data_IF_527833525175
#
_entry.id   IF_527833525175
#
_cell.length_a   1.000
_cell.length_b   1.000
_cell.length_c   1.000
_cell.angle_alpha   90.00
_cell.angle_beta   90.00
_cell.angle_gamma   90.00
#
_symmetry.space_group_name_H-M   'P 1'
#
loop_
_entity.id
_entity.type
_entity.pdbx_description
1 polymer ?
#
# COMPACT_ATOMS: atom_id res chain seq x y z
N UNK A 1 -80.16 -9.25 34.08
CA UNK A 1 -79.90 -8.19 34.08
C UNK A 1 -78.25 -7.92 35.42
N UNK A 2 -77.29 -7.97 35.15
CA UNK A 2 -76.08 -7.18 36.04
C UNK A 2 -76.00 -7.37 37.80
N UNK A 3 -75.36 -7.71 38.47
CA UNK A 3 -73.65 -7.60 38.21
C UNK A 3 -73.28 -8.15 39.55
N UNK A 4 -71.68 -8.22 39.54
CA UNK A 4 -70.88 -8.64 40.19
C UNK A 4 -70.40 -7.43 41.17
N UNK A 5 -69.67 -8.47 42.48
CA UNK A 5 -68.62 -7.55 42.80
C UNK A 5 -67.67 -8.63 43.54
N UNK A 6 -66.07 -8.64 43.50
CA UNK A 6 -65.05 -9.16 43.74
C UNK A 6 -64.02 -7.93 44.15
N UNK A 7 -63.42 -7.74 45.41
CA UNK A 7 -62.48 -7.33 46.20
C UNK A 7 -60.74 -7.12 45.50
N UNK A 8 -60.16 -6.00 45.96
CA UNK A 8 -59.13 -6.17 45.40
C UNK A 8 -57.68 -7.05 46.49
N UNK A 9 -56.84 -7.24 45.84
CA UNK A 9 -54.98 -7.30 46.40
C UNK A 9 -54.44 -6.51 45.80
N UNK A 10 -53.12 -5.94 46.46
CA UNK A 10 -52.34 -5.11 45.78
C UNK A 10 -51.38 -5.42 44.84
N UNK A 11 -50.72 -4.79 43.91
CA UNK A 11 -49.07 -5.00 43.43
C UNK A 11 -48.22 -4.11 43.82
N UNK A 12 -47.30 -4.10 44.07
CA UNK A 12 -46.18 -3.35 44.35
C UNK A 12 -45.67 -2.38 43.28
N UNK A 13 -45.21 -1.91 43.17
CA UNK A 13 -44.65 -0.62 42.40
C UNK A 13 -43.02 -1.05 41.70
N UNK A 14 -42.98 -1.22 40.59
CA UNK A 14 -41.44 -1.55 40.12
C UNK A 14 -41.15 -0.48 39.24
N UNK A 15 -40.87 0.53 38.70
CA UNK A 15 -40.27 1.51 37.96
C UNK A 15 -39.88 0.45 36.64
N UNK A 16 -40.77 1.00 35.49
CA UNK A 16 -40.22 -0.22 33.87
C UNK A 16 -39.44 1.68 33.68
N UNK A 17 -37.93 1.51 33.80
CA UNK A 17 -36.97 2.17 32.93
C UNK A 17 -37.24 1.89 31.46
N UNK A 18 -38.25 2.43 30.50
CA UNK A 18 -38.28 1.90 29.35
C UNK A 18 -36.66 2.38 28.54
N UNK A 19 -35.87 1.49 28.62
CA UNK A 19 -34.73 2.16 27.64
C UNK A 19 -34.91 1.81 25.87
N UNK A 20 -35.26 2.97 25.56
CA UNK A 20 -35.53 3.25 24.62
C UNK A 20 -34.55 2.99 23.46
N UNK A 21 -34.56 1.63 23.11
CA UNK A 21 -33.34 1.11 21.67
C UNK A 21 -32.78 2.04 21.05
N UNK A 22 -31.82 2.30 20.75
CA UNK A 22 -31.17 3.72 19.54
C UNK A 22 -31.71 2.62 18.31
N UNK A 23 -32.54 3.91 17.42
CA UNK A 23 -32.83 3.36 16.37
C UNK A 23 -31.62 3.38 15.11
N UNK A 24 -31.67 1.99 14.79
CA UNK A 24 -30.45 1.52 13.98
C UNK A 24 -30.23 2.30 13.07
N UNK A 25 -28.96 2.66 13.17
CA UNK A 25 -28.36 3.69 11.49
C UNK A 25 -28.72 3.21 10.12
N UNK A 26 -29.37 3.50 9.97
CA UNK A 26 -29.33 2.82 8.32
C UNK A 26 -27.32 2.82 8.00
N UNK A 27 -27.33 2.12 7.39
CA UNK A 27 -25.80 1.29 7.14
C UNK A 27 -25.55 2.58 5.85
N UNK A 28 -24.88 3.48 6.16
CA UNK A 28 -24.21 4.24 5.08
C UNK A 28 -23.63 3.14 4.49
N UNK A 29 -23.50 2.23 3.60
CA UNK A 29 -22.33 1.56 3.00
C UNK A 29 -21.73 2.50 2.49
N UNK A 30 -20.29 2.24 3.39
CA UNK A 30 -19.01 3.20 2.85
C UNK A 30 -18.84 2.06 1.72
N UNK A 31 -18.20 2.96 0.80
CA UNK A 31 -17.56 2.40 -0.57
C UNK A 31 -16.20 2.50 0.21
N UNK A 32 -15.81 0.84 -0.15
CA UNK A 32 -14.87 -0.14 0.80
C UNK A 32 -13.65 0.83 -0.15
N UNK A 33 -13.29 1.86 0.40
CA UNK A 33 -11.68 2.46 -0.42
C UNK A 33 -10.89 1.42 -0.33
N UNK A 34 -10.83 0.07 -1.22
CA UNK A 34 -9.56 -0.57 -2.04
C UNK A 34 -8.81 -0.12 -2.87
N UNK A 35 -7.67 -0.13 -2.67
CA UNK A 35 -6.97 0.26 -2.95
C UNK A 35 -5.27 -0.06 -1.81
N UNK A 36 -5.52 -1.80 -2.33
CA UNK A 36 -4.48 -2.72 -0.81
C UNK A 36 -3.39 -2.84 -1.97
N UNK A 37 -2.04 -2.62 -0.66
CA UNK A 37 -0.65 -3.23 -1.22
C UNK A 37 -0.38 -4.12 -0.69
N UNK A 38 -0.60 -4.99 -1.44
CA UNK A 38 -0.37 -6.81 -0.93
C UNK A 38 1.07 -6.54 -1.45
N UNK A 39 1.41 -7.66 -0.21
CA UNK A 39 3.19 -8.07 -0.46
C UNK A 39 3.05 -9.71 -0.48
N UNK A 40 3.32 -10.43 -1.27
CA UNK A 40 3.69 -11.50 -1.00
C UNK A 40 5.16 -11.94 -0.70
N UNK A 41 5.12 -13.07 0.85
CA UNK A 41 6.83 -12.93 1.38
C UNK A 41 6.80 -14.21 1.42
N UNK A 42 7.89 -14.94 0.23
CA UNK A 42 7.94 -16.19 0.10
C UNK A 42 9.35 -16.70 0.47
N UNK A 43 10.37 -15.66 0.22
CA UNK A 43 11.91 -15.74 0.07
C UNK A 43 12.14 -14.96 2.16
N UNK A 44 12.10 -16.08 2.26
CA UNK A 44 12.09 -15.35 4.12
C UNK A 44 13.56 -15.40 4.37
N UNK A 45 14.89 -16.25 3.93
CA UNK A 45 16.34 -16.75 4.17
C UNK A 45 16.71 -16.28 2.86
N UNK A 46 17.63 -15.54 2.66
CA UNK A 46 18.49 -15.00 1.93
C UNK A 46 20.01 -15.45 1.94
N UNK A 47 20.36 -16.64 1.19
CA UNK A 47 22.05 -17.07 2.30
C UNK A 47 22.27 -17.31 3.10
N UNK A 48 21.15 -18.03 3.93
CA UNK A 48 20.68 -18.28 5.48
C UNK A 48 20.19 -16.86 6.09
N UNK A 49 20.87 -15.45 5.60
CA UNK A 49 20.18 -14.22 6.28
C UNK A 49 18.68 -14.93 5.98
N UNK A 50 18.20 -14.20 7.72
CA UNK A 50 16.95 -13.95 8.02
C UNK A 50 16.47 -12.59 7.15
N UNK A 51 15.58 -12.59 6.29
CA UNK A 51 14.77 -11.47 5.99
C UNK A 51 13.88 -11.22 6.62
N UNK A 52 13.73 -10.11 7.27
CA UNK A 52 12.21 -9.54 8.18
C UNK A 52 11.84 -9.07 7.06
N UNK A 53 10.36 -8.70 6.94
CA UNK A 53 9.12 -8.16 6.79
C UNK A 53 8.78 -6.59 7.73
N UNK A 54 9.41 -6.48 8.80
CA UNK A 54 8.87 -5.04 9.60
C UNK A 54 9.34 -3.76 9.06
N UNK A 55 10.13 -3.94 8.19
CA UNK A 55 10.85 -2.55 7.26
C UNK A 55 9.35 -2.00 6.53
N UNK A 56 8.51 -3.03 6.29
CA UNK A 56 7.10 -2.37 5.58
C UNK A 56 6.08 -1.79 6.38
N UNK A 57 6.09 -2.06 7.55
CA UNK A 57 5.49 -1.36 8.47
C UNK A 57 6.28 -0.22 9.71
N UNK A 58 7.43 -1.20 9.72
CA UNK A 58 8.65 0.38 10.73
C UNK A 58 8.50 1.81 9.80
N UNK A 59 8.62 1.45 8.18
CA UNK A 59 8.78 2.83 7.69
C UNK A 59 7.13 3.45 6.72
N UNK A 60 5.95 2.96 7.43
CA UNK A 60 4.83 3.81 7.25
C UNK A 60 4.52 3.74 5.24
N UNK A 61 4.83 2.33 5.31
CA UNK A 61 4.98 1.96 3.81
C UNK A 61 3.65 2.04 3.11
N UNK A 62 2.66 1.67 4.13
CA UNK A 62 0.99 1.77 3.34
C UNK A 62 0.95 0.45 2.89
N UNK A 63 1.75 -0.56 3.30
CA UNK A 63 1.46 -1.69 3.40
C UNK A 63 0.10 -2.18 4.28
N UNK A 64 -0.63 -3.07 2.99
CA UNK A 64 -2.12 -3.55 3.61
C UNK A 64 -2.45 -4.97 4.32
N UNK A 65 -1.76 -5.77 3.24
CA UNK A 65 -1.98 -7.40 3.26
C UNK A 65 0.11 -8.06 2.90
N UNK A 66 -0.32 -9.35 4.05
CA UNK A 66 1.34 -9.81 3.78
C UNK A 66 0.78 -10.98 3.31
N UNK A 67 1.11 -11.95 2.62
CA UNK A 67 0.92 -12.89 2.19
C UNK A 67 2.30 -13.94 2.31
N UNK A 68 2.18 -14.57 3.73
CA UNK A 68 3.59 -15.44 4.42
C UNK A 68 3.32 -16.59 3.62
N UNK A 69 3.96 -17.53 2.68
CA UNK A 69 4.24 -18.47 1.99
C UNK A 69 5.47 -19.12 1.60
N UNK A 70 5.58 -20.53 0.50
CA UNK A 70 4.75 -21.16 0.52
C UNK A 70 3.81 -22.15 0.86
N UNK A 71 3.05 -22.11 1.62
CA UNK A 71 2.64 -23.45 2.17
C UNK A 71 2.19 -24.51 1.36
N UNK A 72 3.10 -25.70 1.78
CA UNK A 72 2.33 -27.07 1.04
C UNK A 72 2.05 -28.08 1.54
N UNK A 73 1.55 -28.58 1.31
CA UNK A 73 0.62 -30.13 2.08
C UNK A 73 1.10 -31.17 1.00
N UNK A 74 2.34 -32.28 2.16
CA UNK A 74 3.00 -33.16 1.38
C UNK A 74 2.52 -34.56 1.42
N UNK A 75 3.04 -35.56 0.35
CA UNK A 75 2.64 -36.58 0.65
C UNK A 75 2.47 -37.44 1.22
N UNK A 76 3.71 -37.28 2.20
CA UNK A 76 3.97 -37.79 3.54
C UNK A 76 3.34 -37.46 4.64
N UNK A 77 2.50 -36.61 4.54
CA UNK A 77 1.79 -36.38 5.40
C UNK A 77 2.06 -34.53 6.22
N UNK A 78 3.15 -34.41 5.55
CA UNK A 78 4.21 -33.34 6.44
C UNK A 78 3.50 -32.29 6.01
N UNK A 79 3.60 -31.24 6.41
CA UNK A 79 2.74 -29.49 6.03
C UNK A 79 4.41 -29.30 6.22
N UNK A 80 4.94 -27.93 4.92
CA UNK A 80 6.15 -27.36 5.45
C UNK A 80 5.28 -25.67 4.76
N UNK A 81 6.53 -24.67 5.58
CA UNK A 81 6.29 -23.57 4.80
C UNK A 81 7.79 -23.47 3.86
N UNK A 82 7.74 -23.54 2.40
CA UNK A 82 8.73 -23.67 2.20
C UNK A 82 9.40 -24.87 1.95
N UNK A 83 10.50 -25.30 2.43
CA UNK A 83 11.04 -26.65 2.70
C UNK A 83 10.77 -27.33 4.15
N UNK A 84 10.66 -26.10 4.81
CA UNK A 84 10.50 -26.70 6.50
C UNK A 84 9.11 -26.65 7.26
N UNK A 85 9.01 -27.24 8.05
CA UNK A 85 7.55 -27.35 8.93
C UNK A 85 7.40 -25.79 9.14
N UNK A 86 5.78 -25.28 9.37
CA UNK A 86 6.14 -24.18 9.88
C UNK A 86 6.36 -24.18 11.25
N UNK A 87 6.48 -24.99 12.30
CA UNK A 87 6.66 -24.47 13.77
C UNK A 87 8.54 -25.28 13.78
N UNK A 88 9.23 -24.95 12.51
CA UNK A 88 10.91 -25.31 12.65
C UNK A 88 11.36 -23.72 12.98
N UNK A 89 12.29 -24.04 14.24
CA UNK A 89 12.38 -22.69 15.13
C UNK A 89 13.39 -21.55 14.47
N UNK A 90 13.85 -22.00 12.86
CA UNK A 90 14.06 -21.13 12.00
C UNK A 90 12.94 -20.17 11.82
N UNK A 91 11.75 -20.32 12.25
CA UNK A 91 10.49 -19.16 11.85
C UNK A 91 10.19 -19.16 12.99
N UNK A 92 10.64 -18.65 13.77
CA UNK A 92 10.52 -18.18 15.09
C UNK A 92 10.52 -16.43 15.00
N UNK A 93 11.58 -15.93 15.25
CA UNK A 93 11.65 -14.71 14.55
C UNK A 93 10.76 -14.06 13.29
N UNK A 94 10.31 -14.58 12.12
CA UNK A 94 8.88 -14.72 11.28
C UNK A 94 7.67 -14.23 11.85
N UNK A 95 7.33 -15.33 12.64
CA UNK A 95 6.55 -15.46 13.39
C UNK A 95 5.76 -14.43 13.94
N UNK A 96 7.11 -14.05 14.76
CA UNK A 96 7.30 -12.57 15.55
C UNK A 96 7.39 -11.39 15.18
N UNK A 97 7.43 -11.51 14.23
CA UNK A 97 7.85 -10.24 13.31
C UNK A 97 6.27 -10.01 12.31
N UNK A 98 5.83 -11.32 11.93
CA UNK A 98 4.31 -10.77 11.23
C UNK A 98 3.45 -10.60 12.28
N UNK A 99 3.62 -11.21 13.29
CA UNK A 99 1.86 -11.12 14.29
C UNK A 99 2.41 -9.44 15.26
N UNK A 100 3.72 -8.98 15.25
CA UNK A 100 4.12 -7.43 15.29
C UNK A 100 3.64 -6.08 14.41
N UNK A 101 3.45 -7.22 13.32
CA UNK A 101 2.40 -6.51 11.82
C UNK A 101 1.01 -6.26 11.82
N UNK A 102 0.09 -7.74 12.25
CA UNK A 102 -0.99 -7.58 12.56
C UNK A 102 -1.42 -6.68 13.60
N UNK A 103 -0.59 -6.43 14.69
CA UNK A 103 -0.40 -5.78 15.71
C UNK A 103 -0.41 -3.91 15.43
N UNK A 104 0.02 -3.92 14.37
CA UNK A 104 0.09 -2.20 13.63
C UNK A 104 -0.92 -2.48 12.92
N UNK A 105 -1.93 -3.49 12.52
CA UNK A 105 -3.07 -3.55 11.12
C UNK A 105 -3.70 -3.90 9.98
N UNK A 106 -2.36 -4.00 9.84
CA UNK A 106 -1.48 -5.21 8.50
C UNK A 106 -1.94 -6.59 8.78
N UNK A 107 -2.75 -6.86 7.35
CA UNK A 107 -3.16 -8.16 7.83
C UNK A 107 -2.02 -9.54 7.44
N UNK A 108 -2.28 -10.44 7.56
CA UNK A 108 -1.19 -11.39 7.71
C UNK A 108 -2.14 -13.40 7.43
N UNK A 109 -2.00 -13.47 5.78
CA UNK A 109 -2.82 -14.60 5.29
C UNK A 109 -1.65 -15.90 4.93
N UNK A 110 -2.04 -16.65 4.68
CA UNK A 110 -0.85 -17.81 3.95
C UNK A 110 -1.18 -17.78 2.74
N UNK A 111 0.06 -17.68 2.12
CA UNK A 111 0.09 -18.20 0.40
C UNK A 111 0.07 -19.75 0.43
N UNK A 112 -0.81 -20.43 -0.19
CA UNK A 112 -1.23 -21.95 0.12
C UNK A 112 -1.11 -22.20 -1.51
N UNK A 113 -0.12 -23.58 -1.85
CA UNK A 113 0.40 -23.66 -2.90
C UNK A 113 1.62 -23.25 -4.09
N UNK A 114 0.96 -22.27 -4.91
CA UNK A 114 1.92 -21.79 -5.77
C UNK A 114 2.48 -22.85 -6.81
N UNK A 115 3.65 -22.40 -7.64
CA UNK A 115 4.16 -23.40 -8.48
C UNK A 115 4.85 -24.84 -8.14
N UNK A 116 4.97 -25.42 -6.79
CA UNK A 116 5.42 -26.62 -6.53
C UNK A 116 3.95 -26.96 -6.45
N UNK A 117 3.49 -27.90 -7.19
CA UNK A 117 2.84 -28.64 -7.48
C UNK A 117 2.03 -29.79 -6.42
N UNK A 118 0.77 -30.30 -5.98
CA UNK A 118 0.15 -31.26 -5.13
C UNK A 118 -0.77 -30.62 -4.28
N UNK A 119 -0.27 -29.75 -3.35
CA UNK A 119 -1.10 -29.37 -2.69
C UNK A 119 -2.99 -29.21 -2.67
N UNK A 120 -3.59 -28.46 -4.08
CA UNK A 120 -4.85 -28.82 -4.35
C UNK A 120 -5.36 -30.25 -4.78
N UNK A 121 -4.19 -31.33 -5.28
CA UNK A 121 -4.70 -32.62 -5.46
C UNK A 121 -4.92 -33.02 -4.29
N UNK A 122 -4.15 -33.15 -3.25
CA UNK A 122 -4.58 -33.16 -1.48
C UNK A 122 -5.77 -33.09 -0.92
N UNK A 123 -6.01 -31.71 -1.72
CA UNK A 123 -7.01 -30.86 -1.11
C UNK A 123 -8.22 -31.61 -1.80
N UNK A 124 -7.73 -32.07 -3.06
CA UNK A 124 -8.97 -32.63 -4.01
C UNK A 124 -9.40 -33.85 -3.43
N UNK A 125 -8.47 -35.10 -3.15
CA UNK A 125 -8.24 -36.35 -3.26
C UNK A 125 -9.09 -36.86 -1.91
N UNK A 126 -7.88 -36.11 -1.07
CA UNK A 126 -7.81 -36.77 0.29
C UNK A 126 -8.32 -35.44 1.39
N UNK A 127 -9.09 -34.62 1.13
CA UNK A 127 -9.55 -33.33 1.98
C UNK A 127 -9.53 -34.07 3.61
N UNK A 128 -10.24 -34.92 3.70
CA UNK A 128 -10.90 -34.97 5.16
C UNK A 128 -9.18 -35.14 6.29
N UNK A 129 -8.06 -35.71 5.11
CA UNK A 129 -6.59 -35.79 5.62
C UNK A 129 -5.73 -34.51 5.90
N UNK A 130 -6.09 -33.90 4.69
CA UNK A 130 -5.50 -32.54 4.69
C UNK A 130 -5.88 -31.53 4.75
N UNK A 131 -7.13 -30.89 5.08
CA UNK A 131 -7.88 -29.74 5.34
C UNK A 131 -7.57 -29.50 6.74
N UNK A 132 -7.66 -30.43 7.84
CA UNK A 132 -7.19 -30.16 9.37
C UNK A 132 -6.08 -29.74 9.37
N UNK A 133 -4.60 -29.66 8.41
CA UNK A 133 -3.49 -29.45 8.28
C UNK A 133 -3.16 -28.15 7.73
N UNK A 134 -3.97 -27.75 6.98
CA UNK A 134 -4.04 -26.65 6.73
C UNK A 134 -4.56 -25.73 7.65
N UNK A 135 -5.62 -26.16 8.36
CA UNK A 135 -6.41 -25.33 9.30
C UNK A 135 -5.85 -25.03 10.51
N UNK A 136 -4.77 -26.27 11.09
CA UNK A 136 -3.93 -26.00 12.19
C UNK A 136 -3.06 -24.74 12.27
N UNK A 137 -2.04 -24.93 10.54
CA UNK A 137 -1.05 -23.88 10.76
C UNK A 137 -1.96 -22.41 10.40
N UNK A 138 -3.41 -22.07 10.11
CA UNK A 138 -4.23 -20.83 10.16
C UNK A 138 -4.22 -20.92 11.57
N UNK A 139 -4.57 -21.95 12.08
CA UNK A 139 -5.02 -21.62 13.70
C UNK A 139 -4.22 -21.39 14.65
N UNK A 140 -2.99 -22.11 14.35
CA UNK A 140 -1.88 -21.88 15.39
C UNK A 140 -0.90 -20.71 15.31
N UNK A 141 -0.57 -19.68 13.99
CA UNK A 141 -0.06 -18.63 13.71
C UNK A 141 -1.16 -17.41 13.51
N UNK A 142 -2.48 -17.55 13.75
CA UNK A 142 -3.43 -16.91 14.08
C UNK A 142 -3.47 -15.70 12.79
N UNK A 143 -3.36 -16.44 11.20
CA UNK A 143 -3.86 -15.53 10.17
C UNK A 143 -4.88 -15.03 10.03
N UNK A 144 -4.89 -14.44 9.55
CA UNK A 144 -6.09 -13.59 8.90
C UNK A 144 -6.56 -14.21 7.87
N UNK A 145 -6.25 -14.88 7.20
CA UNK A 145 -6.43 -15.29 5.64
C UNK A 145 -5.76 -16.44 4.78
N UNK A 146 -6.45 -16.70 3.83
CA UNK A 146 -5.77 -17.52 3.07
C UNK A 146 -5.44 -16.86 1.56
N UNK A 147 -4.88 -17.07 0.95
CA UNK A 147 -4.76 -16.72 -0.53
C UNK A 147 -4.50 -18.18 -1.55
N UNK A 148 -4.97 -18.95 -1.89
CA UNK A 148 -5.40 -20.34 -2.72
C UNK A 148 -4.77 -19.53 -4.29
N UNK A 149 -3.75 -20.03 -4.30
CA UNK A 149 -2.83 -20.23 -5.53
C UNK A 149 -2.70 -20.89 -5.98
N UNK A 150 -3.21 -21.51 -6.91
CA UNK A 150 -3.83 -22.73 -7.54
C UNK A 150 -2.80 -22.99 -8.75
N UNK A 151 -1.81 -23.04 -8.87
CA UNK A 151 -0.80 -23.49 -10.17
C UNK A 151 -1.38 -24.72 -10.46
N UNK A 152 -2.03 -25.74 -10.40
CA UNK A 152 -2.43 -27.35 -10.84
C UNK A 152 -3.71 -27.47 -11.24
N UNK A 153 -3.86 -28.40 -11.94
CA UNK A 153 -5.46 -28.48 -12.56
C UNK A 153 -6.34 -28.97 -11.02
N UNK A 154 -7.18 -28.22 -10.78
CA UNK A 154 -8.69 -28.38 -9.43
C UNK A 154 -9.23 -28.93 -10.04
N UNK A 155 -10.75 -29.25 -9.26
CA UNK A 155 -12.18 -29.51 -10.33
C UNK A 155 -12.60 -27.99 -9.42
N UNK A 156 -13.71 -27.57 -10.00
CA UNK A 156 -15.01 -26.83 -9.40
C UNK A 156 -15.41 -27.00 -8.59
N UNK A 157 -15.71 -28.17 -8.25
CA UNK A 157 -16.31 -28.80 -6.86
C UNK A 157 -15.30 -28.64 -5.69
N UNK A 158 -14.04 -29.17 -5.99
CA UNK A 158 -12.72 -29.25 -4.67
C UNK A 158 -12.91 -27.90 -4.40
N UNK A 159 -12.66 -26.84 -5.27
CA UNK A 159 -11.98 -25.47 -5.06
C UNK A 159 -14.03 -24.65 -4.27
N UNK A 160 -14.62 -25.14 -4.42
CA UNK A 160 -16.15 -24.69 -4.11
C UNK A 160 -16.13 -25.49 -2.95
N UNK A 161 -15.63 -26.33 -2.46
CA UNK A 161 -15.50 -27.11 -1.31
C UNK A 161 -14.80 -26.31 -0.05
N UNK A 162 -13.54 -26.24 -0.73
CA UNK A 162 -12.37 -25.15 0.18
C UNK A 162 -12.90 -23.88 0.59
N UNK A 163 -13.00 -23.49 -0.13
CA UNK A 163 -13.62 -22.24 0.15
C UNK A 163 -15.15 -22.06 1.24
N UNK A 164 -16.01 -22.96 1.28
CA UNK A 164 -16.93 -23.28 1.85
C UNK A 164 -16.73 -23.84 3.22
N UNK A 165 -15.69 -24.82 3.41
CA UNK A 165 -15.22 -25.46 4.35
C UNK A 165 -14.32 -24.11 5.38
N UNK A 166 -13.54 -23.55 4.90
CA UNK A 166 -12.71 -22.07 5.03
C UNK A 166 -13.85 -21.24 5.93
N UNK A 167 -14.69 -20.63 5.09
CA UNK A 167 -16.21 -20.17 5.35
C UNK A 167 -16.67 -20.53 6.74
N UNK A 168 -16.79 -21.27 7.01
CA UNK A 168 -17.53 -21.95 7.84
C UNK A 168 -16.75 -22.21 9.42
N UNK A 169 -15.38 -22.72 9.00
CA UNK A 169 -15.13 -22.49 10.13
C UNK A 169 -14.53 -21.40 10.62
N UNK A 170 -13.92 -20.50 9.69
CA UNK A 170 -13.64 -19.07 10.18
C UNK A 170 -14.25 -17.70 9.99
N UNK A 171 -15.52 -18.14 9.53
CA UNK A 171 -16.50 -16.95 9.79
C UNK A 171 -16.32 -16.12 8.62
N UNK A 172 -17.21 -14.85 8.55
CA UNK A 172 -17.13 -14.15 7.27
C UNK A 172 -16.31 -13.38 7.28
N UNK A 173 -15.61 -12.80 8.63
CA UNK A 173 -13.92 -11.62 8.78
C UNK A 173 -12.98 -12.54 8.06
N UNK A 174 -12.84 -13.58 8.13
CA UNK A 174 -11.92 -14.49 7.88
C UNK A 174 -11.68 -14.03 6.36
N UNK A 175 -10.40 -13.82 5.65
CA UNK A 175 -10.05 -13.45 3.89
C UNK A 175 -9.74 -14.49 3.34
N UNK A 176 -10.10 -14.50 2.40
CA UNK A 176 -10.28 -15.45 1.33
C UNK A 176 -9.84 -15.02 0.14
N UNK A 177 -8.67 -14.99 -0.65
CA UNK A 177 -8.17 -14.93 -1.91
C UNK A 177 -7.61 -15.68 -2.79
N UNK A 178 -7.66 -15.76 -3.91
CA UNK A 178 -6.92 -16.67 -4.95
C UNK A 178 -5.84 -15.63 -5.68
N UNK A 179 -5.07 -16.59 -6.30
CA UNK A 179 -4.08 -15.53 -7.27
C UNK A 179 -3.82 -16.09 -8.77
N UNK A 180 -4.94 -16.06 -9.39
CA UNK A 180 -5.47 -16.72 -10.86
C UNK A 180 -4.54 -15.51 -11.83
N UNK A 181 -3.81 -16.54 -13.11
CA UNK A 181 -3.14 -15.75 -14.32
C UNK A 181 -3.99 -14.64 -14.65
N UNK A 182 -3.57 -13.49 -14.75
CA UNK A 182 -4.77 -12.60 -15.14
C UNK A 182 -5.64 -12.79 -16.54
N UNK A 183 -4.96 -13.90 -17.49
CA UNK A 183 -5.79 -14.21 -18.65
C UNK A 183 -6.76 -15.18 -17.71
N UNK A 184 -7.03 -15.71 -17.22
CA UNK A 184 -7.92 -16.63 -16.44
C UNK A 184 -9.04 -16.29 -15.90
N UNK A 185 -8.73 -14.79 -15.59
CA UNK A 185 -10.24 -13.87 -15.68
C UNK A 185 -10.81 -12.50 -16.59
N UNK A 186 -9.76 -12.90 -18.13
CA UNK A 186 -10.59 -12.43 -19.39
C UNK A 186 -10.65 -13.46 -20.12
N UNK A 187 -11.07 -14.55 -19.70
CA UNK A 187 -11.46 -16.22 -20.79
C UNK A 187 -9.98 -16.59 -21.82
N UNK A 188 -8.95 -15.81 -21.46
CA UNK A 188 -7.69 -16.37 -21.71
C UNK A 188 -7.05 -17.69 -21.06
N UNK A 189 -5.79 -17.96 -20.99
CA UNK A 189 -5.38 -19.82 -20.45
C UNK A 189 -5.60 -19.13 -18.98
N UNK A 190 -5.18 -20.37 -18.24
CA UNK A 190 -5.47 -20.17 -16.61
C UNK A 190 -5.01 -21.65 -16.37
N UNK A 191 -3.95 -21.91 -15.63
CA UNK A 191 -3.33 -22.86 -14.52
C UNK A 191 -4.23 -23.36 -13.50
N UNK A 192 -5.07 -23.19 -12.97
CA UNK A 192 -5.82 -23.66 -12.02
C UNK A 192 -7.05 -24.69 -12.12
N UNK A 193 -7.11 -25.14 -13.44
CA UNK A 193 -8.24 -26.24 -14.04
C UNK A 193 -10.25 -25.90 -14.17
N UNK A 194 -10.23 -25.17 -13.02
CA UNK A 194 -11.59 -24.66 -13.00
C UNK A 194 -11.44 -23.41 -13.43
N UNK A 195 -12.52 -23.02 -14.00
CA UNK A 195 -12.90 -21.81 -14.55
C UNK A 195 -13.46 -20.65 -13.20
N UNK A 196 -12.87 -19.65 -13.17
CA UNK A 196 -12.69 -18.42 -12.26
C UNK A 196 -14.09 -17.72 -12.43
N UNK A 197 -14.57 -17.29 -14.07
CA UNK A 197 -15.88 -17.10 -13.19
C UNK A 197 -17.03 -17.26 -13.29
N UNK A 198 -17.02 -19.07 -13.34
CA UNK A 198 -18.27 -19.93 -12.48
C UNK A 198 -18.11 -19.89 -11.16
N UNK A 199 -16.46 -19.58 -10.90
CA UNK A 199 -16.63 -19.83 -9.39
C UNK A 199 -17.03 -18.43 -8.46
N UNK A 200 -16.70 -17.08 -9.32
CA UNK A 200 -17.37 -15.72 -8.86
C UNK A 200 -18.77 -15.54 -8.77
N UNK A 201 -19.36 -16.27 -9.82
CA UNK A 201 -21.05 -16.55 -9.90
C UNK A 201 -21.17 -17.50 -8.66
N UNK A 202 -20.94 -18.38 -8.32
CA UNK A 202 -21.13 -19.61 -7.53
C UNK A 202 -20.42 -19.16 -5.97
N UNK A 203 -19.84 -18.41 -5.57
CA UNK A 203 -19.11 -17.86 -4.33
C UNK A 203 -18.00 -17.01 -4.40
N UNK A 204 -18.59 -16.00 -4.84
CA UNK A 204 -17.80 -14.55 -5.17
C UNK A 204 -18.57 -13.56 -3.66
N UNK A 205 -19.26 -14.14 -2.96
CA UNK A 205 -19.89 -13.67 -1.89
C UNK A 205 -18.78 -13.65 -0.68
N UNK A 206 -17.81 -15.27 -0.94
CA UNK A 206 -16.82 -15.70 -0.12
C UNK A 206 -15.32 -15.70 -0.28
N UNK A 207 -15.69 -14.80 -1.54
CA UNK A 207 -13.95 -14.60 -1.93
C UNK A 207 -13.63 -13.02 -1.60
N UNK A 208 -12.99 -12.30 -0.91
CA UNK A 208 -13.07 -11.02 -0.54
C UNK A 208 -12.03 -10.15 -2.24
N UNK A 209 -11.10 -10.93 -2.83
CA UNK A 209 -10.64 -10.45 -3.89
C UNK A 209 -9.46 -11.69 -4.42
N UNK A 210 -9.22 -11.26 -5.94
CA UNK A 210 -8.14 -12.02 -6.53
C UNK A 210 -7.05 -11.32 -6.92
N UNK A 211 -5.69 -11.85 -6.64
CA UNK A 211 -4.53 -11.38 -6.92
C UNK A 211 -4.11 -11.69 -8.43
N UNK A 212 -4.49 -11.24 -9.12
CA UNK A 212 -4.11 -11.07 -10.45
C UNK A 212 -2.51 -11.02 -11.20
N UNK A 213 -2.34 -11.89 -11.55
CA UNK A 213 -1.07 -12.08 -11.86
C UNK A 213 -0.68 -11.91 -13.33
N UNK A 214 -0.45 -10.16 -13.68
CA UNK A 214 0.19 -9.52 -15.02
C UNK A 214 1.42 -9.91 -15.49
N UNK A 215 2.15 -11.26 -15.22
CA UNK A 215 3.27 -11.27 -15.31
C UNK A 215 3.68 -12.67 -16.07
N UNK A 216 4.48 -13.21 -16.09
CA UNK A 216 5.13 -14.57 -16.55
C UNK A 216 4.46 -15.12 -17.78
N UNK A 217 4.18 -13.96 -18.87
CA UNK A 217 3.35 -14.28 -20.29
C UNK A 217 1.80 -14.06 -20.07
N UNK A 218 0.87 -14.19 -19.04
CA UNK A 218 -0.56 -14.26 -18.96
C UNK A 218 -1.00 -12.81 -18.86
N UNK A 219 0.03 -11.65 -18.47
CA UNK A 219 -0.47 -10.12 -18.76
C UNK A 219 0.58 -9.08 -18.66
N UNK A 220 0.34 -8.52 -18.70
CA UNK A 220 1.46 -6.83 -18.07
C UNK A 220 0.57 -5.76 -17.57
N UNK A 221 1.44 -4.66 -16.70
CA UNK A 221 0.68 -3.53 -16.12
C UNK A 221 1.51 -2.46 -16.85
N UNK A 222 2.34 -2.78 -18.15
CA UNK A 222 3.11 -1.70 -18.63
C UNK A 222 1.89 -0.72 -19.28
N UNK A 223 0.40 -0.65 -19.41
CA UNK A 223 -0.12 0.35 -19.43
C UNK A 223 -1.79 -0.82 -19.19
N UNK A 224 -2.89 0.14 -19.18
CA UNK A 224 -4.13 -0.76 -18.57
C UNK A 224 -5.02 -1.35 -19.37
N UNK A 225 -4.41 -1.95 -20.37
CA UNK A 225 -5.50 -2.64 -21.57
C UNK A 225 -5.84 -4.47 -20.55
N UNK A 226 -4.70 -4.31 -20.17
CA UNK A 226 -4.89 -5.97 -19.37
C UNK A 226 -5.78 -5.87 -18.69
N UNK A 227 -5.83 -5.15 -17.41
CA UNK A 227 -7.11 -4.72 -16.08
C UNK A 227 -8.56 -4.52 -17.13
N UNK A 228 -8.00 -3.46 -18.01
CA UNK A 228 -10.09 -3.28 -18.83
C UNK A 228 -9.81 -4.14 -19.35
N UNK A 229 -9.56 -5.22 -19.90
CA UNK A 229 -10.08 -6.29 -20.44
C UNK A 229 -10.67 -6.75 -19.08
N UNK A 230 -10.42 -7.35 -17.96
CA UNK A 230 -11.09 -8.19 -17.20
C UNK A 230 -12.08 -7.76 -16.79
N UNK A 231 -11.62 -6.17 -16.71
CA UNK A 231 -13.27 -5.37 -16.01
C UNK A 231 -14.16 -5.59 -17.19
N UNK A 232 -13.65 -5.06 -18.59
CA UNK A 232 -15.32 -4.97 -19.10
C UNK A 232 -15.79 -6.41 -19.57
N UNK A 233 -15.05 -7.47 -18.96
CA UNK A 233 -16.01 -8.77 -19.01
C UNK A 233 -17.56 -8.71 -17.80
N UNK A 234 -17.20 -7.36 -17.27
CA UNK A 234 -18.34 -7.27 -16.66
C UNK A 234 -18.75 -8.36 -15.67
N UNK A 235 -18.28 -8.84 -15.15
CA UNK A 235 -18.27 -10.46 -13.93
C UNK A 235 -17.23 -9.84 -12.68
N UNK A 236 -16.53 -9.58 -12.96
CA UNK A 236 -15.51 -9.11 -12.22
C UNK A 236 -15.44 -7.52 -11.65
N UNK A 237 -15.99 -6.96 -10.21
CA UNK A 237 -15.63 -5.64 -10.08
C UNK A 237 -14.26 -4.98 -9.71
N UNK A 238 -14.07 -3.81 -10.06
CA UNK A 238 -12.62 -3.70 -9.54
C UNK A 238 -12.00 -3.72 -8.78
N UNK A 239 -12.70 -3.51 -7.23
CA UNK A 239 -12.46 -3.45 -5.89
C UNK A 239 -12.36 -5.25 -5.18
N UNK A 240 -12.52 -6.16 -6.48
CA UNK A 240 -11.96 -7.17 -6.73
C UNK A 240 -11.04 -7.90 -7.28
N UNK A 241 -10.60 -6.66 -7.80
CA UNK A 241 -9.22 -7.20 -9.29
C UNK A 241 -8.03 -6.27 -8.16
N UNK A 242 -6.93 -7.06 -7.75
CA UNK A 242 -5.71 -6.54 -7.02
C UNK A 242 -4.55 -7.03 -8.55
N UNK A 243 -4.20 -6.00 -9.05
CA UNK A 243 -2.92 -6.04 -10.45
C UNK A 243 -1.91 -6.21 -9.90
N UNK A 244 -1.43 -7.51 -10.00
CA UNK A 244 0.05 -8.65 -9.48
C UNK A 244 0.95 -8.08 -10.40
N UNK A 245 2.05 -7.99 -9.67
CA UNK A 245 3.23 -7.62 -10.62
C UNK A 245 4.35 -8.05 -9.91
N UNK A 246 5.75 -8.35 -10.72
CA UNK A 246 6.86 -8.92 -10.36
C UNK A 246 7.43 -7.34 -9.66
N UNK A 247 8.11 -7.73 -8.57
CA UNK A 247 8.54 -6.61 -7.78
C UNK A 247 10.26 -6.19 -8.48
N UNK A 248 10.68 -7.66 -9.04
CA UNK A 248 12.14 -7.36 -9.83
C UNK A 248 11.95 -7.85 -10.87
N UNK A 249 13.04 -7.97 -11.91
CA UNK A 249 13.06 -8.50 -13.59
C UNK A 249 13.91 -9.96 -13.24
N UNK A 250 14.34 -10.53 -11.89
CA UNK A 250 14.82 -12.04 -11.41
C UNK A 250 13.70 -12.70 -11.22
N UNK A 251 12.60 -12.41 -11.09
CA UNK A 251 11.63 -13.00 -10.28
C UNK A 251 10.74 -13.77 -11.09
N UNK A 252 10.24 -13.36 -12.23
CA UNK A 252 9.75 -13.59 -13.24
C UNK A 252 10.38 -13.15 -14.84
N UNK A 253 9.58 -13.63 -15.68
CA UNK A 253 9.39 -12.84 -17.31
C UNK A 253 7.81 -11.67 -17.01
N UNK A 254 7.93 -10.42 -17.46
CA UNK A 254 7.43 -9.48 -17.88
C UNK A 254 7.19 -8.21 -16.64
N UNK A 255 8.58 -8.13 -16.36
CA UNK A 255 8.54 -6.96 -15.60
C UNK A 255 8.25 -5.25 -16.08
N UNK A 256 7.88 -4.68 -15.44
CA UNK A 256 7.14 -3.14 -15.38
C UNK A 256 8.41 -2.20 -14.93
N UNK A 257 8.90 -1.52 -15.61
CA UNK A 257 9.64 -0.48 -14.88
C UNK A 257 8.95 0.19 -14.27
N UNK A 258 9.46 0.87 -12.65
CA UNK A 258 8.53 1.08 -11.87
C UNK A 258 8.08 2.51 -12.05
N UNK A 259 8.87 3.76 -13.10
CA UNK A 259 8.19 4.76 -13.41
C UNK A 259 6.73 4.29 -14.99
N UNK A 260 6.69 3.38 -14.82
CA UNK A 260 5.60 2.86 -16.15
C UNK A 260 4.56 2.29 -15.59
N UNK A 261 5.01 1.69 -14.12
CA UNK A 261 3.83 0.89 -13.38
C UNK A 261 3.04 2.02 -12.32
N UNK A 262 3.93 2.97 -11.96
CA UNK A 262 2.95 4.13 -11.18
C UNK A 262 1.76 4.88 -11.55
N UNK A 263 2.85 5.23 -13.30
CA UNK A 263 1.32 6.12 -13.88
C UNK A 263 0.37 4.78 -14.45
N UNK A 264 0.62 4.01 -14.92
CA UNK A 264 -0.57 2.86 -14.72
C UNK A 264 -1.23 2.62 -14.22
N UNK A 265 -0.86 2.50 -12.52
CA UNK A 265 -1.85 2.49 -11.67
C UNK A 265 -2.57 3.31 -11.09
N UNK A 266 -2.06 5.02 -11.08
CA UNK A 266 -2.35 6.25 -11.62
C UNK A 266 -3.87 6.31 -11.95
N UNK A 267 -3.39 6.30 -13.69
CA UNK A 267 -4.61 6.02 -14.10
C UNK A 267 -5.65 4.87 -14.04
N UNK A 268 -5.43 3.54 -13.74
CA UNK A 268 -6.68 2.43 -12.85
C UNK A 268 -6.91 3.79 -11.88
N UNK A 269 -6.74 4.05 -10.81
CA UNK A 269 -7.30 4.69 -9.66
C UNK A 269 -8.53 5.62 -10.15
N UNK A 270 -7.96 6.60 -11.56
CA UNK A 270 -8.70 7.92 -11.80
C UNK A 270 -9.67 6.64 -12.34
N UNK A 271 -9.55 6.03 -13.19
CA UNK A 271 -10.58 5.28 -14.03
C UNK A 271 -11.82 4.29 -13.24
N UNK A 272 -11.21 4.15 -12.39
CA UNK A 272 -12.15 3.46 -11.10
C UNK A 272 -11.32 3.41 -9.77
N UNK A 273 -12.66 4.29 -9.13
CA UNK A 273 -12.50 4.94 -8.10
C UNK A 273 -12.07 3.44 -7.10
N UNK A 274 -12.91 2.47 -7.12
CA UNK A 274 -13.06 1.53 -6.04
C UNK A 274 -11.48 0.79 -6.49
N UNK A 275 -10.67 0.94 -7.31
CA UNK A 275 -9.75 0.05 -7.90
C UNK A 275 -8.97 -0.66 -6.72
N UNK A 276 -9.34 -2.30 -6.68
CA UNK A 276 -9.00 -3.15 -5.62
C UNK A 276 -7.15 -3.09 -5.06
N UNK A 277 -6.06 -2.92 -6.10
CA UNK A 277 -5.23 -2.89 -5.39
C UNK A 277 -3.36 -2.99 -6.10
N UNK A 278 -2.77 -3.61 -5.91
CA UNK A 278 -1.53 -3.90 -6.24
C UNK A 278 -0.63 -4.65 -5.29
N UNK A 279 -0.97 -6.12 -5.85
CA UNK A 279 0.13 -7.17 -5.36
C UNK A 279 1.47 -7.00 -5.85
N UNK A 280 2.31 -7.74 -4.92
CA UNK A 280 3.91 -7.61 -5.45
C UNK A 280 4.77 -8.81 -5.50
N UNK A 281 5.05 -9.87 -6.52
CA UNK A 281 5.79 -11.09 -6.25
C UNK A 281 7.23 -10.65 -6.49
N UNK A 282 8.33 -10.56 -5.12
CA UNK A 282 8.00 -10.63 -3.99
C UNK A 282 9.26 -9.87 -2.90
N UNK A 283 8.90 -9.46 -1.78
CA UNK A 283 9.51 -8.99 -1.32
C UNK A 283 10.77 -8.79 -1.01
N UNK A 284 11.76 -9.93 -0.78
CA UNK A 284 12.97 -9.94 -0.32
C UNK A 284 14.02 -8.88 -1.42
N UNK A 285 14.21 -8.77 -2.69
CA UNK A 285 14.63 -8.79 -3.58
C UNK A 285 13.73 -7.05 -4.63
N UNK A 286 12.65 -6.65 -3.81
CA UNK A 286 11.98 -5.89 -4.92
C UNK A 286 12.63 -4.15 -4.97
N UNK A 287 12.35 -3.75 -6.44
CA UNK A 287 12.93 -2.15 -6.85
C UNK A 287 12.05 -1.61 -6.17
N UNK A 288 12.58 -0.14 -5.61
CA UNK A 288 14.12 -0.02 -5.81
C UNK A 288 15.00 -0.10 -4.84
N UNK A 289 14.98 -1.01 -3.65
CA UNK A 289 15.60 -1.00 -2.68
C UNK A 289 16.53 -2.07 -2.92
N UNK A 290 15.92 -3.13 -3.33
CA UNK A 290 16.91 -4.20 -4.06
C UNK A 290 16.53 -5.05 -2.46
N UNK A 291 17.61 -5.79 -2.23
CA UNK A 291 17.78 -6.59 -1.29
C UNK A 291 18.51 -5.34 0.23
N UNK A 292 18.66 -4.15 -0.09
CA UNK A 292 19.10 -3.68 0.98
C UNK A 292 17.83 -2.34 1.78
N UNK A 293 17.03 -2.28 0.85
CA UNK A 293 15.88 -1.37 1.48
C UNK A 293 14.59 -1.84 0.92
N UNK A 294 13.89 -3.13 0.55
CA UNK A 294 13.15 -4.22 -0.55
C UNK A 294 11.50 -3.40 0.02
N UNK A 295 11.76 -2.84 1.48
CA UNK A 295 9.95 -2.28 1.85
C UNK A 295 9.55 -1.17 0.97
N UNK A 296 11.05 -0.15 0.25
CA UNK A 296 10.34 0.86 -0.56
C UNK A 296 9.15 0.69 -1.31
N UNK A 297 9.41 -0.53 -2.11
CA UNK A 297 8.57 -0.59 -3.34
C UNK A 297 6.98 -0.57 -2.74
N UNK A 298 6.74 -1.18 -1.71
CA UNK A 298 5.51 -0.85 -1.36
C UNK A 298 5.02 0.58 -1.02
N UNK A 299 5.90 1.40 -0.50
CA UNK A 299 6.08 2.64 -0.14
C UNK A 299 5.38 3.77 -1.86
N UNK A 300 5.86 3.32 -2.77
CA UNK A 300 6.27 3.54 -4.33
C UNK A 300 4.99 3.10 -4.65
N UNK A 301 4.38 2.09 -4.36
CA UNK A 301 3.09 1.51 -4.94
C UNK A 301 1.23 1.97 -4.22
N UNK A 302 1.40 2.10 -2.94
CA UNK A 302 0.79 3.73 -1.89
C UNK A 302 1.08 4.87 -2.19
N UNK A 303 1.94 5.37 -2.79
CA UNK A 303 2.18 6.62 -3.69
C UNK A 303 1.66 6.91 -4.57
N UNK A 304 1.67 5.62 -5.86
CA UNK A 304 1.03 5.83 -7.10
C UNK A 304 -0.18 5.76 -6.65
N UNK A 305 -0.63 5.03 -5.83
CA UNK A 305 -2.44 4.85 -6.02
C UNK A 305 -3.30 5.31 -5.02
N UNK A 306 -2.26 6.11 -4.14
CA UNK A 306 -3.30 7.22 -3.25
C UNK A 306 -2.81 8.52 -4.49
N UNK A 307 -3.23 7.90 -6.00
CA UNK A 307 -3.65 9.32 -6.59
C UNK A 307 -2.07 9.81 -7.58
N UNK A 308 -0.97 8.84 -6.94
CA UNK A 308 0.25 9.92 -7.72
C UNK A 308 0.72 11.23 -7.48
N UNK A 309 -0.38 11.76 -6.58
CA UNK A 309 -0.62 12.93 -5.94
C UNK A 309 -2.14 13.10 -5.26
N UNK A 310 -1.84 12.44 -3.73
CA UNK A 310 -2.51 12.32 -2.92
C UNK A 310 -1.99 11.74 -2.07
N UNK A 311 -0.53 11.75 -1.16
CA UNK A 311 -0.11 12.30 -0.62
C UNK A 311 -0.52 14.00 -1.00
N UNK A 312 -1.14 14.64 0.32
CA UNK A 312 -1.23 15.84 0.19
C UNK A 312 -0.51 16.77 -1.06
N UNK A 313 -1.97 16.96 -1.68
CA UNK A 313 -1.54 17.44 -3.09
C UNK A 313 -0.56 18.01 -3.55
N UNK A 314 0.57 18.54 -3.54
CA UNK A 314 1.93 19.54 -3.64
C UNK A 314 1.47 20.42 -4.69
N UNK A 315 0.58 21.42 -3.75
CA UNK A 315 0.27 22.50 -4.71
C UNK A 315 1.58 23.54 -5.31
N UNK A 316 2.51 23.35 -4.64
CA UNK A 316 3.56 23.81 -5.45
C UNK A 316 4.16 23.08 -6.82
N UNK A 317 3.96 22.14 -7.08
CA UNK A 317 4.04 21.00 -7.97
C UNK A 317 3.85 21.70 -9.61
N UNK A 318 5.03 21.94 -10.56
CA UNK A 318 4.97 22.60 -11.68
C UNK A 318 4.60 24.37 -11.53
N UNK A 319 4.56 24.88 -10.20
CA UNK A 319 4.20 26.39 -9.98
C UNK A 319 5.42 27.24 -10.77
N UNK A 320 5.05 28.54 -10.99
CA UNK A 320 5.95 29.82 -11.00
C UNK A 320 6.78 30.01 -9.99
N UNK A 321 8.19 29.88 -9.97
CA UNK A 321 9.05 29.53 -9.23
C UNK A 321 10.38 30.88 -9.90
N UNK A 322 10.91 31.79 -8.74
CA UNK A 322 11.57 32.64 -9.10
C UNK A 322 12.56 32.70 -7.63
N UNK A 323 13.92 33.38 -7.55
CA UNK A 323 14.81 33.13 -6.60
C UNK A 323 15.95 34.00 -6.71
N UNK A 324 17.35 34.60 -5.73
CA UNK A 324 18.08 34.69 -6.09
C UNK A 324 18.89 33.81 -7.38
N UNK A 325 19.95 34.87 -7.96
CA UNK A 325 20.88 34.08 -8.67
C UNK A 325 21.65 32.56 -8.62
N UNK A 326 20.87 31.96 -9.65
CA UNK A 326 21.31 30.24 -9.44
C UNK A 326 22.66 30.76 -10.14
N UNK A 327 23.17 29.39 -9.23
CA UNK A 327 24.86 28.85 -9.25
C UNK A 327 25.01 28.72 -10.97
N UNK A 328 24.43 28.23 -11.60
CA UNK A 328 24.54 27.77 -12.92
C UNK A 328 23.24 28.14 -13.44
N UNK A 329 22.92 27.76 -15.22
CA UNK A 329 21.72 28.04 -16.04
C UNK A 329 20.71 27.04 -15.58
N UNK A 330 21.37 25.66 -15.62
CA UNK A 330 20.47 24.41 -15.24
C UNK A 330 20.20 24.33 -13.50
N UNK A 331 20.54 25.06 -12.66
CA UNK A 331 19.79 25.15 -11.19
C UNK A 331 19.37 26.33 -10.94
N UNK A 332 18.12 26.44 -11.89
CA UNK A 332 17.57 27.73 -11.84
C UNK A 332 16.14 27.24 -10.27
N UNK A 333 15.23 28.34 -9.67
CA UNK A 333 14.65 28.25 -8.82
C UNK A 333 13.32 27.02 -9.24
N UNK A 334 13.46 27.08 -10.69
CA UNK A 334 12.06 25.71 -11.23
C UNK A 334 12.63 24.46 -10.65
N UNK A 335 13.99 23.93 -10.48
CA UNK A 335 14.28 22.97 -10.14
C UNK A 335 13.72 22.70 -8.87
N UNK A 336 13.54 23.58 -7.93
CA UNK A 336 12.77 23.33 -6.55
C UNK A 336 11.46 22.97 -6.16
N UNK A 337 10.74 23.27 -7.34
CA UNK A 337 9.16 22.65 -7.71
C UNK A 337 8.66 21.30 -8.88
N UNK A 338 10.04 20.57 -9.26
CA UNK A 338 9.90 19.90 -10.54
C UNK A 338 9.07 18.91 -9.97
N UNK A 339 9.03 18.63 -8.54
CA UNK A 339 8.95 16.81 -8.01
C UNK A 339 9.56 15.67 -7.93
N UNK A 340 11.11 15.98 -8.36
CA UNK A 340 11.89 15.37 -8.44
C UNK A 340 13.19 15.35 -7.24
N UNK A 341 13.99 14.97 -6.89
CA UNK A 341 15.08 14.86 -5.75
C UNK A 341 16.30 13.98 -6.70
N UNK A 342 15.99 13.33 -7.61
CA UNK A 342 16.77 12.39 -7.76
C UNK A 342 17.18 12.37 -9.33
N UNK A 343 17.19 13.35 -9.79
CA UNK A 343 18.42 14.25 -11.42
C UNK A 343 19.76 14.23 -11.16
N UNK A 344 19.92 14.03 -9.45
CA UNK A 344 21.21 14.03 -9.41
C UNK A 344 21.78 15.84 -9.32
N UNK A 345 23.13 16.22 -9.34
CA UNK A 345 23.62 17.82 -9.25
C UNK A 345 22.65 19.20 -10.02
N UNK A 346 21.84 18.75 -10.53
CA UNK A 346 21.30 19.37 -12.09
C UNK A 346 19.88 19.57 -11.29
N UNK A 347 19.44 18.86 -10.23
CA UNK A 347 18.47 18.69 -9.80
C UNK A 347 17.94 19.53 -8.63
N UNK A 348 18.60 20.72 -8.72
CA UNK A 348 17.97 21.61 -7.69
C UNK A 348 18.75 22.62 -7.67
N UNK A 349 17.62 23.77 -7.12
CA UNK A 349 17.96 25.02 -6.40
C UNK A 349 19.09 25.50 -6.23
N UNK A 350 20.03 25.91 -6.53
CA UNK A 350 21.38 26.82 -6.14
C UNK A 350 21.75 28.14 -5.78
N UNK A 351 22.21 29.07 -5.27
CA UNK A 351 22.91 30.01 -4.80
C UNK A 351 23.75 30.48 -4.04
N UNK A 352 24.82 31.46 -4.88
CA UNK A 352 25.33 31.89 -4.34
C UNK A 352 25.81 33.37 -3.75
N UNK A 353 24.38 33.63 -3.97
CA UNK A 353 24.20 35.02 -4.09
C UNK A 353 23.92 35.61 -2.29
N UNK A 354 24.15 36.63 -2.41
CA UNK A 354 25.06 37.60 -0.72
C UNK A 354 23.26 37.71 -0.25
N UNK A 355 22.26 37.87 -0.98
CA UNK A 355 20.72 37.48 -0.17
C UNK A 355 20.16 36.37 -0.99
N UNK A 356 20.08 35.35 -0.41
CA UNK A 356 19.46 33.98 -0.95
C UNK A 356 18.02 33.31 -0.66
N UNK A 357 16.99 33.32 -1.73
CA UNK A 357 15.47 33.30 -1.68
C UNK A 357 15.37 32.49 -2.78
N UNK A 358 14.37 31.83 -2.44
CA UNK A 358 13.40 30.83 -3.57
C UNK A 358 11.80 31.35 -3.01
N UNK A 359 10.65 31.92 -4.55
CA UNK A 359 10.09 32.37 -4.10
C UNK A 359 8.80 31.35 -5.35
N UNK A 360 7.70 31.21 -4.68
CA UNK A 360 6.51 30.01 -5.32
C UNK A 360 5.26 31.03 -5.36
N UNK A 361 4.47 31.16 -6.78
CA UNK A 361 3.69 31.43 -7.03
C UNK A 361 2.06 30.29 -7.13
N UNK A 362 1.51 30.38 -6.39
CA UNK A 362 0.30 29.18 -6.33
C UNK A 362 -0.40 29.45 -6.71
N UNK A 363 -0.58 30.43 -7.92
CA UNK A 363 -1.72 30.87 -8.77
C UNK A 363 -3.14 31.57 -8.16
N UNK A 364 -3.41 31.24 -7.07
CA UNK A 364 -4.54 31.78 -6.48
C UNK A 364 -4.13 31.73 -4.57
N UNK A 365 -5.13 32.39 -3.97
CA UNK A 365 -4.67 32.06 -2.45
C UNK A 365 -5.05 30.95 -2.15
N UNK A 366 -4.34 30.16 -1.21
CA UNK A 366 -4.61 28.60 -1.22
C UNK A 366 -4.40 28.47 0.53
N UNK A 367 -5.63 27.50 0.71
CA UNK A 367 -5.88 26.72 2.41
C UNK A 367 -4.06 25.98 2.87
N UNK A 368 -3.47 25.79 3.33
CA UNK A 368 -2.24 25.10 3.64
C UNK A 368 -2.24 24.69 4.79
N UNK A 369 -2.12 23.55 5.10
CA UNK A 369 -1.63 22.51 6.31
C UNK A 369 0.19 22.50 6.60
N UNK A 370 0.45 22.02 6.05
CA UNK A 370 1.65 21.88 5.78
C UNK A 370 2.91 22.31 4.80
N UNK A 371 4.03 22.75 4.92
CA UNK A 371 5.17 23.01 3.79
C UNK A 371 6.49 22.46 4.22
N UNK A 372 6.91 21.50 3.41
CA UNK A 372 7.59 20.14 3.14
C UNK A 372 8.65 20.96 2.34
N UNK A 373 10.54 20.78 2.89
CA UNK A 373 11.29 21.33 1.98
C UNK A 373 12.28 20.34 2.29
N UNK A 374 12.82 19.82 0.87
CA UNK A 374 14.23 18.94 1.03
C UNK A 374 15.30 19.40 0.40
N UNK A 375 16.07 19.27 1.04
CA UNK A 375 17.78 20.05 1.24
C UNK A 375 19.15 18.85 0.29
N UNK A 376 19.93 19.63 0.50
CA UNK A 376 20.90 18.58 -0.10
C UNK A 376 21.05 17.29 -0.27
N UNK A 377 20.69 16.85 1.07
CA UNK A 377 20.96 14.92 1.29
C UNK A 377 19.63 14.83 0.62
N UNK A 378 18.56 15.13 0.49
CA UNK A 378 17.53 14.36 -0.14
C UNK A 378 17.52 14.41 -1.56
N UNK A 379 18.77 15.05 -2.27
CA UNK A 379 18.99 14.55 -3.38
C UNK A 379 20.20 14.20 -3.63
N UNK A 380 20.89 13.22 -2.31
CA UNK A 380 21.84 12.14 -2.13
C UNK A 380 22.92 13.21 -2.07
N UNK A 381 23.47 14.40 -1.92
CA UNK A 381 24.59 14.94 -1.63
C UNK A 381 25.02 14.84 -0.18
N UNK A 382 25.72 15.25 0.38
CA UNK A 382 26.22 15.35 1.92
C UNK A 382 25.55 16.01 2.81
N UNK A 383 25.14 15.42 3.95
CA UNK A 383 24.56 16.11 5.00
C UNK A 383 24.56 17.42 5.74
N UNK A 384 26.04 17.58 5.19
CA UNK A 384 26.65 18.69 5.33
C UNK A 384 26.31 19.75 4.85
N UNK A 385 25.78 19.68 3.59
CA UNK A 385 24.83 20.56 2.66
C UNK A 385 23.99 21.11 3.16
N UNK A 386 23.05 20.24 3.90
CA UNK A 386 21.77 20.61 4.85
C UNK A 386 21.42 21.96 4.57
N UNK A 387 20.15 22.96 4.29
CA UNK A 387 20.08 23.97 4.83
C UNK A 387 19.83 24.30 6.35
N UNK A 388 21.09 24.67 7.06
CA UNK A 388 21.10 25.36 8.69
C UNK A 388 19.96 25.78 8.85
N UNK A 389 19.75 26.90 8.23
CA UNK A 389 18.97 28.56 9.19
C UNK A 389 18.17 29.06 7.75
N UNK A 390 16.85 29.59 8.01
CA UNK A 390 16.13 29.90 7.17
C UNK A 390 14.55 30.23 7.79
N UNK A 391 13.98 31.17 6.68
CA UNK A 391 12.71 31.45 7.35
C UNK A 391 11.62 31.49 5.93
N UNK A 392 10.40 30.64 6.13
CA UNK A 392 9.52 30.49 5.95
C UNK A 392 8.85 31.28 5.78
N UNK A 393 7.93 32.06 4.70
CA UNK A 393 6.95 33.67 4.62
C UNK A 393 6.55 33.03 3.42
N UNK A 394 4.51 33.84 4.03
CA UNK A 394 3.77 34.26 3.20
C UNK A 394 3.60 35.59 2.95
N UNK A 395 2.51 35.48 1.91
CA UNK A 395 2.09 36.51 1.20
C UNK A 395 0.74 36.47 0.16
N UNK A 396 0.05 37.68 -0.10
CA UNK A 396 -0.48 37.45 -1.22
C UNK A 396 -0.90 38.31 -2.08
N UNK A 397 -0.01 39.48 -1.99
CA UNK A 397 0.45 40.62 -2.84
C UNK A 397 1.70 40.19 -3.56
N UNK A 398 2.62 39.46 -2.89
CA UNK A 398 3.76 39.18 -3.17
C UNK A 398 5.26 40.48 -2.81
N UNK A 399 4.30 41.17 -2.34
CA UNK A 399 5.20 42.94 -1.68
C UNK A 399 5.32 43.01 0.05
N UNK A 400 3.91 42.47 0.37
CA UNK A 400 3.92 42.52 1.74
C UNK A 400 4.30 41.01 2.06
N UNK A 401 5.21 40.41 3.22
CA UNK A 401 5.27 39.52 3.73
C UNK A 401 5.21 39.18 4.96
N UNK A 402 4.59 37.89 5.19
CA UNK A 402 4.46 37.40 7.06
C UNK A 402 5.26 35.98 7.24
N UNK A 403 5.86 36.11 7.77
CA UNK A 403 6.90 34.91 8.42
C UNK A 403 5.71 34.06 9.09
N UNK A 404 6.15 32.58 8.83
CA UNK A 404 5.01 31.67 9.24
C UNK A 404 6.03 30.97 9.94
N UNK A 405 7.30 30.59 9.38
CA UNK A 405 8.08 30.01 10.26
C UNK A 405 9.41 30.42 10.54
N UNK A 406 10.39 30.03 11.30
CA UNK A 406 11.83 30.67 11.79
C UNK A 406 12.52 28.82 12.41
N UNK A 407 13.58 29.03 11.55
CA UNK A 407 14.63 27.54 11.65
C UNK A 407 15.74 27.90 11.84
N UNK A 408 16.52 27.64 12.80
CA UNK A 408 18.00 28.01 12.91
C UNK A 408 19.22 27.21 13.22
N UNK A 409 18.47 25.61 13.51
CA UNK A 409 19.75 24.38 13.44
C UNK A 409 19.28 23.39 12.84
N UNK A 410 18.32 23.57 11.74
CA UNK A 410 18.15 22.44 10.59
C UNK A 410 19.31 21.43 10.30
N UNK A 411 19.17 20.16 10.92
CA UNK A 411 20.27 19.31 10.13
C UNK A 411 19.85 18.13 8.92
N UNK A 412 18.34 18.26 9.11
CA UNK A 412 17.57 17.15 8.34
C UNK A 412 17.65 17.46 6.97
N UNK A 413 17.77 16.02 6.08
CA UNK A 413 17.60 16.41 4.82
C UNK A 413 16.13 16.19 4.20
N UNK A 414 14.96 16.20 4.67
CA UNK A 414 13.92 16.72 4.59
C UNK A 414 13.15 17.52 5.96
N UNK A 415 12.48 18.55 5.78
CA UNK A 415 11.66 19.39 7.11
C UNK A 415 10.60 19.17 6.40
N UNK A 416 9.40 19.07 7.83
CA UNK A 416 7.98 19.32 7.32
C UNK A 416 7.71 20.62 8.17
N UNK A 417 6.56 21.65 8.08
CA UNK A 417 6.35 22.80 8.92
C UNK A 417 5.13 22.67 8.74
N UNK A 418 4.23 22.32 10.15
CA UNK A 418 2.91 22.47 10.09
C UNK A 418 2.74 24.06 10.01
N UNK A 419 1.82 24.73 8.72
CA UNK A 419 1.33 25.86 8.96
C UNK A 419 -0.66 25.67 8.98
N UNK A 420 -1.37 26.72 9.83
CA UNK A 420 -2.49 26.99 9.37
C UNK A 420 -2.98 28.60 8.83
N UNK A 421 -2.86 28.34 7.52
CA UNK A 421 -2.99 30.17 7.00
C UNK A 421 -3.25 29.74 5.20
N UNK A 422 -3.83 30.59 5.28
CA UNK A 422 -4.41 30.93 3.40
C UNK A 422 -3.11 31.72 2.55
N UNK A 423 -2.84 31.71 1.77
CA UNK A 423 -1.69 32.40 0.91
C UNK A 423 -1.76 32.10 -0.79
N UNK A 424 -1.29 32.78 -1.19
CA UNK A 424 -0.84 32.98 -2.61
C UNK A 424 0.71 32.24 -3.16
N UNK A 425 1.66 33.38 -2.05
CA UNK A 425 2.56 33.04 -2.64
C UNK A 425 3.46 32.53 -1.16
N UNK A 426 4.45 31.48 -1.82
CA UNK A 426 5.65 31.13 -0.01
C UNK A 426 7.07 31.85 -1.04
N UNK A 427 7.46 32.02 0.52
CA UNK A 427 8.71 32.61 0.16
C UNK A 427 10.11 31.78 1.16
N UNK A 428 10.94 31.28 0.99
CA UNK A 428 12.04 30.71 1.60
C UNK A 428 13.36 31.79 1.74
N UNK A 429 13.74 32.36 2.75
CA UNK A 429 14.42 33.10 2.42
C UNK A 429 15.91 32.22 3.43
N UNK A 430 17.03 32.45 3.08
CA UNK A 430 17.96 31.19 3.81
C UNK A 430 19.23 32.47 4.37
N UNK A 431 19.45 31.88 5.27
CA UNK A 431 20.43 32.83 6.67
C UNK A 431 21.71 32.07 6.78
N UNK A 432 21.44 31.05 6.51
CA UNK A 432 22.71 29.95 6.76
C UNK A 432 22.49 28.77 6.15
N UNK A 433 23.52 28.42 4.88
CA UNK A 433 23.02 27.92 3.70
C UNK A 433 23.42 26.09 4.39
N UNK A 434 24.32 25.95 5.37
CA UNK A 434 24.62 25.10 5.46
C UNK A 434 25.38 24.50 6.63
N UNK A 435 25.79 23.49 6.66
CA UNK A 435 26.64 23.16 8.61
C UNK A 435 27.83 23.79 8.40
N UNK A 436 28.70 23.36 7.22
CA UNK A 436 30.28 23.49 7.78
C UNK A 436 30.69 24.55 7.00
N UNK A 437 30.01 26.04 6.49
CA UNK A 437 30.12 27.16 6.22
C UNK A 437 30.13 26.94 4.74
N UNK A 438 30.19 26.09 3.86
CA UNK A 438 29.87 26.62 2.70
C UNK A 438 28.43 27.11 2.13
N UNK A 439 29.12 28.20 1.56
CA UNK A 439 28.18 29.79 1.12
C UNK A 439 26.90 28.99 0.14
N UNK A 440 26.73 27.77 -0.71
CA UNK A 440 25.47 27.98 -1.70
C UNK A 440 24.57 27.10 -0.87
N UNK A 441 23.34 27.64 -1.35
CA UNK A 441 22.12 26.97 -1.01
C UNK A 441 21.73 26.33 -1.39
N UNK A 442 21.32 25.11 -1.33
CA UNK A 442 20.74 23.79 -2.27
C UNK A 442 19.44 23.74 -1.66
N UNK A 443 18.50 23.62 -2.52
CA UNK A 443 17.31 23.15 -2.36
C UNK A 443 16.61 22.13 -3.48
N UNK A 444 16.53 21.00 -3.30
CA UNK A 444 15.62 19.92 -3.99
C UNK A 444 14.17 20.42 -4.39
N UNK A 445 13.17 20.28 -3.53
CA UNK A 445 11.67 20.48 -3.48
C UNK A 445 11.28 21.50 -2.38
N UNK A 446 10.82 22.61 -2.80
CA UNK A 446 9.67 23.37 -1.85
C UNK A 446 8.07 23.02 -2.00
N UNK A 447 7.83 22.23 -1.26
CA UNK A 447 6.44 21.94 -1.58
C UNK A 447 5.60 22.12 -0.42
N UNK A 448 3.90 22.64 -1.01
CA UNK A 448 3.03 22.77 -0.12
C UNK A 448 1.90 21.86 0.05
N UNK A 449 0.77 22.08 0.86
CA UNK A 449 0.13 20.96 1.39
C UNK A 449 -1.39 21.73 1.84
N UNK A 450 -2.36 21.39 1.66
CA UNK A 450 -3.58 21.45 2.03
C UNK A 450 -4.16 21.02 3.49
#
# INVERSE_FOLDING_TARGET
MFREAITALAVTALAGAALTAPAAAVGVTSVADSKRVVMYYQTQYLNNVYVSPKPMTDNNTGITDVLVGAIHLNSDGTTHLNDHPPGDSRYNQMWTDLAAMQAKGVNVSAMVGGAAQGTFQRLQNEFETYYPRLKNVITTYGLDGVDLDVEETMSQAAINRLIDQLTTDFGTGFIITLAPVATALSGGGNLSGFNYETLERERGSKIDWYNAQFYCGWGSMANTTGYDNIINRGLFTPNKVVAGVITNSANCGGYVPLATLKTTLASLVTKYPNFGGVDGWEYFNSDPGGTAAPWRWASEMTSAMSGGGTGPVNLALGKPATGSTACTSSEGPAKAVNGSVTGGNSDKFCSLASSKFLRVDLGSATALRSIEISHAGAGGESTTYNTRAFTIQTSNDATTWTTAATITTNTSSVTTHPVSLTTRYLRLTITTPTQNGDPATRIYELKAFA
#
